data_IF_001024567651
#
_entry.id   IF_001024567651
#
_cell.length_a   1.000
_cell.length_b   1.000
_cell.length_c   1.000
_cell.angle_alpha   90.00
_cell.angle_beta   90.00
_cell.angle_gamma   90.00
#
_symmetry.space_group_name_H-M   'P 1'
#
loop_
_entity.id
_entity.type
_entity.pdbx_description
1 polymer ?
#
# COMPACT_ATOMS: atom_id res chain seq x y z
N UNK A 1 50.01 -26.68 32.19
CA UNK A 1 49.71 -25.31 32.06
C UNK A 1 48.55 -24.84 31.23
N UNK A 2 49.12 -25.59 29.78
CA UNK A 2 47.77 -25.59 28.88
C UNK A 2 46.37 -26.08 28.83
N UNK A 3 46.52 -27.33 29.96
CA UNK A 3 45.10 -27.82 29.48
C UNK A 3 44.04 -26.86 30.88
N UNK A 4 44.95 -26.33 31.61
CA UNK A 4 43.69 -25.01 33.02
C UNK A 4 43.50 -24.12 32.59
N UNK A 5 44.59 -22.96 31.26
CA UNK A 5 44.19 -22.21 30.51
C UNK A 5 42.76 -22.51 29.11
N UNK A 6 42.77 -24.05 28.90
CA UNK A 6 41.74 -24.07 28.33
C UNK A 6 40.39 -23.95 28.85
N UNK A 7 40.63 -24.56 30.04
CA UNK A 7 39.41 -24.76 30.74
C UNK A 7 38.86 -23.56 31.40
N UNK A 8 40.05 -22.51 31.62
CA UNK A 8 39.63 -20.89 31.76
C UNK A 8 38.82 -20.20 30.62
N UNK A 9 38.86 -21.00 29.22
CA UNK A 9 37.97 -20.53 28.35
C UNK A 9 36.45 -20.74 28.38
N UNK A 10 35.41 -19.64 27.91
CA UNK A 10 34.15 -20.24 28.17
C UNK A 10 33.39 -21.57 27.38
N UNK A 11 32.84 -22.61 28.10
CA UNK A 11 32.29 -23.78 27.64
C UNK A 11 33.21 -24.36 27.73
N UNK A 12 34.78 -24.36 27.44
CA UNK A 12 35.40 -25.64 27.76
C UNK A 12 35.73 -26.52 28.78
N UNK A 13 35.04 -27.16 29.10
CA UNK A 13 34.72 -27.77 30.34
C UNK A 13 35.23 -29.29 29.91
N UNK A 14 36.47 -29.94 31.09
CA UNK A 14 36.87 -31.06 30.93
C UNK A 14 36.48 -31.89 31.79
N UNK A 15 35.56 -32.79 31.27
CA UNK A 15 34.95 -33.60 32.84
C UNK A 15 35.54 -34.27 33.68
N UNK A 16 36.80 -35.07 33.18
CA UNK A 16 37.50 -35.90 33.65
C UNK A 16 38.38 -35.71 34.61
N UNK A 17 38.50 -33.75 34.59
CA UNK A 17 39.37 -33.47 36.13
C UNK A 17 38.31 -32.97 37.33
N UNK A 18 37.14 -32.99 36.87
CA UNK A 18 36.26 -32.54 37.95
C UNK A 18 36.39 -33.47 39.21
N UNK A 19 36.64 -34.96 39.27
CA UNK A 19 37.15 -35.82 40.23
C UNK A 19 38.51 -35.46 41.13
N UNK A 20 39.36 -34.60 40.41
CA UNK A 20 40.75 -34.39 40.29
C UNK A 20 41.01 -33.02 41.42
N UNK A 21 40.28 -32.17 40.69
CA UNK A 21 40.27 -30.90 41.35
C UNK A 21 39.40 -30.90 42.07
N UNK A 22 38.21 -31.46 41.90
CA UNK A 22 36.84 -30.97 43.39
C UNK A 22 36.97 -29.40 43.80
N UNK A 23 36.44 -28.63 42.48
CA UNK A 23 36.52 -27.40 42.54
C UNK A 23 35.41 -26.69 42.53
N UNK A 24 34.33 -27.11 42.24
CA UNK A 24 32.78 -26.92 41.65
C UNK A 24 32.92 -26.69 42.62
N UNK A 25 31.58 -25.25 42.47
CA UNK A 25 30.66 -24.69 43.55
C UNK A 25 29.18 -24.50 42.61
N UNK A 26 28.13 -25.59 43.32
CA UNK A 26 27.01 -24.98 42.93
C UNK A 26 26.54 -23.52 43.26
N UNK A 27 25.98 -23.05 42.09
CA UNK A 27 25.73 -21.57 41.84
C UNK A 27 24.18 -21.55 41.78
N UNK A 28 23.79 -20.74 42.40
CA UNK A 28 22.17 -20.36 41.73
C UNK A 28 22.09 -19.56 40.27
N UNK A 29 20.85 -19.77 39.89
CA UNK A 29 20.55 -19.22 38.80
C UNK A 29 20.96 -18.10 37.95
N UNK A 30 20.28 -17.75 39.36
CA UNK A 30 20.61 -15.95 39.25
C UNK A 30 22.04 -15.48 38.98
N UNK A 31 23.18 -16.48 39.74
CA UNK A 31 24.57 -15.98 39.63
C UNK A 31 24.83 -16.41 38.74
N UNK A 32 24.87 -17.74 37.86
CA UNK A 32 24.82 -18.62 36.74
C UNK A 32 24.75 -17.30 35.37
N UNK A 33 23.41 -16.74 35.43
CA UNK A 33 22.82 -15.72 34.43
C UNK A 33 23.72 -13.96 34.45
N UNK A 34 24.20 -14.05 35.28
CA UNK A 34 24.71 -13.29 35.41
C UNK A 34 26.59 -13.22 35.32
N UNK A 35 26.97 -14.45 35.22
CA UNK A 35 28.47 -14.93 34.82
C UNK A 35 28.47 -15.39 33.92
N UNK A 36 27.27 -15.51 32.98
CA UNK A 36 27.58 -16.42 31.32
C UNK A 36 27.95 -15.21 30.56
N UNK A 37 29.04 -15.62 29.85
CA UNK A 37 29.67 -14.20 28.44
C UNK A 37 28.64 -14.00 27.29
N UNK A 38 27.45 -14.96 27.47
CA UNK A 38 26.37 -14.71 26.28
C UNK A 38 25.93 -13.39 26.40
N UNK A 39 25.85 -12.70 25.14
CA UNK A 39 25.34 -11.36 25.27
C UNK A 39 24.62 -11.55 23.79
N UNK A 40 23.35 -11.91 24.12
CA UNK A 40 22.18 -12.22 22.75
C UNK A 40 21.63 -10.86 22.38
N UNK A 41 21.23 -10.90 21.13
CA UNK A 41 19.99 -9.87 20.52
C UNK A 41 18.86 -10.65 20.07
N UNK A 42 17.67 -9.86 20.22
CA UNK A 42 16.26 -10.28 19.93
C UNK A 42 16.01 -11.31 18.81
N UNK A 43 15.94 -12.14 18.86
CA UNK A 43 15.66 -13.27 17.09
C UNK A 43 14.74 -12.24 16.17
N UNK A 44 13.58 -11.45 16.75
CA UNK A 44 12.49 -11.32 16.01
C UNK A 44 11.20 -12.21 15.58
N UNK A 45 11.12 -12.37 14.66
CA UNK A 45 9.75 -13.26 14.20
C UNK A 45 10.16 -14.76 13.98
N UNK A 46 9.44 -15.40 14.18
CA UNK A 46 9.51 -16.93 13.91
C UNK A 46 10.57 -17.25 12.55
N UNK A 47 9.52 -16.81 11.63
CA UNK A 47 9.71 -16.74 10.08
C UNK A 47 10.60 -16.04 9.66
N UNK A 48 11.80 -16.39 8.89
CA UNK A 48 13.13 -15.68 8.36
C UNK A 48 12.93 -15.32 6.92
N UNK A 49 12.47 -14.28 7.06
CA UNK A 49 12.04 -13.95 5.83
C UNK A 49 12.84 -12.22 5.71
N UNK A 50 12.68 -11.09 6.47
CA UNK A 50 12.93 -9.72 6.17
C UNK A 50 14.29 -9.96 7.10
N UNK A 51 15.73 -9.50 7.03
CA UNK A 51 16.77 -9.88 7.83
C UNK A 51 17.11 -8.63 8.38
N UNK A 52 17.44 -8.41 9.56
CA UNK A 52 17.96 -7.02 10.31
C UNK A 52 19.39 -7.86 11.14
N UNK A 53 19.88 -7.22 11.35
CA UNK A 53 21.16 -7.18 12.10
C UNK A 53 21.17 -6.53 13.68
N UNK A 54 21.20 -7.02 14.68
CA UNK A 54 20.96 -6.45 16.10
C UNK A 54 22.25 -5.81 15.93
N UNK A 55 21.94 -4.68 17.48
CA UNK A 55 23.29 -4.26 17.99
C UNK A 55 24.82 -4.81 18.52
N UNK A 56 24.47 -6.33 18.71
CA UNK A 56 25.38 -7.05 18.85
C UNK A 56 25.81 -7.62 18.00
N UNK A 57 24.95 -7.58 16.66
CA UNK A 57 25.83 -8.46 15.81
C UNK A 57 24.71 -9.69 15.47
N UNK A 58 23.69 -9.90 16.42
CA UNK A 58 22.78 -11.22 16.29
C UNK A 58 21.80 -10.64 15.30
N UNK A 59 21.40 -12.00 14.25
CA UNK A 59 20.68 -11.27 13.29
C UNK A 59 19.04 -11.61 13.68
N UNK A 60 17.79 -10.76 13.38
CA UNK A 60 16.91 -10.29 13.46
C UNK A 60 16.11 -10.81 12.75
N UNK A 61 15.32 -11.33 12.66
CA UNK A 61 13.85 -11.63 11.25
C UNK A 61 12.92 -10.61 11.96
N UNK A 62 12.50 -10.56 10.80
CA UNK A 62 11.09 -9.87 10.49
C UNK A 62 10.18 -10.21 9.48
N UNK A 63 8.46 -10.69 10.18
CA UNK A 63 7.67 -11.32 8.63
C UNK A 63 6.11 -10.91 9.37
N UNK A 64 5.73 -9.93 8.80
CA UNK A 64 4.69 -9.51 8.51
C UNK A 64 3.46 -10.52 8.73
N UNK A 65 3.60 -11.83 8.38
CA UNK A 65 1.96 -13.13 8.15
C UNK A 65 2.23 -13.29 10.12
N UNK A 66 3.79 -13.37 10.36
CA UNK A 66 3.41 -14.33 12.10
C UNK A 66 2.74 -13.53 12.65
N UNK A 67 1.78 -12.31 12.32
CA UNK A 67 1.02 -11.60 13.42
C UNK A 67 0.01 -12.40 13.04
N UNK A 68 -1.00 -12.73 14.02
CA UNK A 68 -1.85 -13.11 14.61
C UNK A 68 -3.63 -12.48 14.15
N UNK A 69 -3.21 -10.88 13.89
CA UNK A 69 -4.51 -9.92 13.77
C UNK A 69 -4.82 -9.36 11.68
N UNK A 70 -3.57 -8.39 12.02
CA UNK A 70 -3.78 -7.82 10.55
C UNK A 70 -1.51 -8.09 10.21
N UNK A 71 -2.06 -8.21 8.77
CA UNK A 71 -0.73 -8.08 7.58
C UNK A 71 0.08 -6.98 7.43
N UNK A 72 -0.98 -5.57 7.91
CA UNK A 72 -0.73 -4.15 7.83
C UNK A 72 0.52 -3.82 8.49
N UNK A 73 1.44 -3.00 7.65
CA UNK A 73 2.50 -2.23 8.10
C UNK A 73 2.74 -0.80 8.03
N UNK A 74 3.03 0.14 9.22
CA UNK A 74 3.43 1.43 8.86
C UNK A 74 4.40 1.71 9.47
N UNK A 75 5.51 2.53 8.17
CA UNK A 75 6.63 2.73 8.40
C UNK A 75 6.58 4.22 8.56
N UNK A 76 7.63 4.83 9.95
CA UNK A 76 7.20 6.04 10.05
C UNK A 76 8.71 6.47 10.23
N UNK A 77 9.24 7.69 9.65
CA UNK A 77 10.84 8.23 9.92
C UNK A 77 10.44 9.97 9.04
N UNK A 78 11.73 10.41 9.70
CA UNK A 78 11.78 11.80 9.07
C UNK A 78 11.94 11.53 7.97
N UNK A 79 12.24 12.69 7.20
CA UNK A 79 13.09 12.82 5.92
C UNK A 79 14.33 12.78 5.71
N UNK A 80 15.17 11.61 5.02
CA UNK A 80 16.60 11.28 5.09
C UNK A 80 16.50 10.32 6.05
N UNK A 81 15.42 9.81 7.34
CA UNK A 81 15.79 8.54 8.48
C UNK A 81 16.18 7.39 7.67
N UNK A 82 16.04 7.16 6.52
CA UNK A 82 16.24 5.83 5.64
C UNK A 82 14.69 5.04 5.56
N UNK A 83 13.60 5.60 5.77
CA UNK A 83 12.16 5.15 5.46
C UNK A 83 12.60 4.50 4.03
N UNK A 84 12.66 5.37 2.68
CA UNK A 84 12.89 4.90 1.79
C UNK A 84 13.93 3.44 0.80
N UNK A 85 15.12 3.95 1.95
CA UNK A 85 16.15 2.42 1.89
C UNK A 85 15.84 1.11 2.42
N UNK A 86 14.85 1.29 4.07
CA UNK A 86 14.58 0.17 4.56
C UNK A 86 13.58 -0.34 3.45
N UNK A 87 12.25 0.30 3.29
CA UNK A 87 11.13 -0.24 2.23
C UNK A 87 11.66 -1.07 1.00
N UNK A 88 12.67 0.27 0.42
CA UNK A 88 13.20 -0.96 -0.66
C UNK A 88 13.82 -1.94 -0.56
N UNK A 89 14.64 -2.05 0.21
CA UNK A 89 15.17 -3.65 1.24
C UNK A 89 14.67 -4.30 1.41
N UNK A 90 13.27 -3.78 2.02
CA UNK A 90 11.91 -4.80 2.24
C UNK A 90 11.51 -5.65 0.82
N UNK A 91 11.11 -4.64 -0.27
CA UNK A 91 10.54 -4.88 -1.42
C UNK A 91 11.50 -5.81 -2.15
N UNK A 92 13.13 -5.91 -2.30
CA UNK A 92 13.40 -6.80 -2.53
C UNK A 92 13.47 -8.22 -1.67
N UNK A 93 13.43 -8.10 -0.44
CA UNK A 93 12.93 -9.74 0.27
C UNK A 93 11.69 -9.87 -0.13
N UNK A 94 10.87 -9.40 -0.20
CA UNK A 94 9.17 -9.35 -0.66
C UNK A 94 9.36 -10.33 -2.22
N UNK A 95 10.25 -10.23 -3.03
CA UNK A 95 10.75 -10.49 -3.95
C UNK A 95 10.95 -11.57 -4.45
N UNK A 96 12.38 -11.94 -3.79
CA UNK A 96 13.12 -12.84 -3.23
C UNK A 96 12.30 -13.97 -2.93
N UNK A 97 11.32 -13.58 -1.79
CA UNK A 97 10.52 -15.09 -1.71
C UNK A 97 9.04 -15.32 -2.29
N UNK A 98 9.08 -14.58 -3.85
CA UNK A 98 8.38 -14.84 -4.50
C UNK A 98 7.07 -14.27 -4.64
N UNK A 99 6.88 -12.33 -3.54
CA UNK A 99 5.76 -12.47 -3.38
C UNK A 99 5.88 -11.31 -4.75
N UNK A 100 4.94 -10.70 -4.77
CA UNK A 100 4.22 -9.43 -5.91
C UNK A 100 4.35 -8.40 -5.09
N UNK A 101 5.24 -7.24 -5.92
CA UNK A 101 4.94 -6.10 -4.69
C UNK A 101 4.58 -4.77 -5.97
N UNK A 102 3.47 -4.02 -5.71
CA UNK A 102 2.89 -2.81 -6.37
C UNK A 102 3.10 -2.02 -5.18
N UNK A 103 3.99 -0.93 -5.59
CA UNK A 103 4.24 0.71 -5.20
C UNK A 103 3.54 1.68 -5.77
N UNK A 104 3.56 2.64 -5.00
CA UNK A 104 2.96 3.88 -5.40
C UNK A 104 3.58 4.61 -4.88
N UNK A 105 4.66 5.55 -5.57
CA UNK A 105 5.66 6.20 -5.50
C UNK A 105 5.59 7.62 -5.75
N UNK A 106 5.80 8.56 -4.80
CA UNK A 106 5.31 10.11 -5.57
C UNK A 106 7.25 11.04 -5.19
N UNK A 107 8.28 9.81 -4.80
CA UNK A 107 9.28 10.78 -5.11
C UNK A 107 10.47 9.92 -5.98
N UNK A 108 9.97 9.14 -6.68
CA UNK A 108 10.94 8.50 -7.76
C UNK A 108 11.93 7.66 -6.93
N UNK A 109 11.61 7.11 -5.63
CA UNK A 109 12.82 6.65 -4.75
C UNK A 109 13.46 5.05 -5.37
N UNK A 110 12.46 4.56 -5.40
CA UNK A 110 11.84 3.01 -6.23
C UNK A 110 12.40 2.72 -7.98
N UNK A 111 12.55 4.06 -8.38
CA UNK A 111 12.15 3.32 -10.18
C UNK A 111 13.63 2.56 -10.53
N UNK A 112 15.00 3.37 -9.95
CA UNK A 112 16.21 2.22 -10.14
C UNK A 112 16.10 1.00 -9.34
N UNK A 113 15.14 0.51 -8.03
CA UNK A 113 15.37 -1.34 -7.82
C UNK A 113 13.96 -1.14 -8.40
N UNK A 114 13.24 -1.24 -8.90
CA UNK A 114 12.32 -1.77 -10.05
C UNK A 114 12.58 -2.02 -11.02
N UNK A 115 13.47 -1.64 -11.75
CA UNK A 115 14.28 -1.76 -13.11
C UNK A 115 15.18 -2.27 -12.80
N UNK A 116 16.05 -2.30 -11.88
CA UNK A 116 17.17 -3.54 -11.35
C UNK A 116 16.49 -5.10 -11.21
N UNK A 117 15.38 -5.15 -10.13
CA UNK A 117 14.57 -6.07 -10.02
C UNK A 117 13.44 -6.88 -11.23
N UNK A 118 13.85 -6.21 -12.54
CA UNK A 118 13.18 -6.63 -13.86
C UNK A 118 11.58 -6.51 -13.07
N UNK A 119 11.48 -5.34 -12.48
CA UNK A 119 9.97 -4.83 -12.73
C UNK A 119 9.40 -3.55 -14.07
N UNK A 120 8.58 -3.74 -13.75
CA UNK A 120 7.82 -1.97 -14.96
C UNK A 120 6.93 -1.07 -13.66
N UNK A 121 8.30 0.28 -13.75
CA UNK A 121 8.06 1.30 -13.47
C UNK A 121 7.31 2.36 -14.51
N UNK A 122 6.12 2.54 -13.89
CA UNK A 122 4.52 3.48 -14.62
C UNK A 122 5.29 4.91 -14.56
N UNK A 123 5.67 5.41 -15.45
CA UNK A 123 5.66 6.55 -15.16
C UNK A 123 4.39 7.33 -15.59
N UNK A 124 4.26 8.04 -14.97
CA UNK A 124 2.70 8.97 -15.03
C UNK A 124 3.36 9.91 -15.03
N UNK A 125 2.90 10.97 -16.10
CA UNK A 125 3.60 11.98 -16.35
C UNK A 125 2.74 12.90 -17.43
N UNK A 126 2.86 14.34 -17.93
CA UNK A 126 2.08 14.96 -18.65
C UNK A 126 2.06 14.01 -20.03
N UNK A 127 3.67 13.65 -20.46
CA UNK A 127 3.88 13.38 -22.30
C UNK A 127 3.53 11.97 -21.92
N UNK A 128 3.81 10.83 -20.79
CA UNK A 128 2.97 9.56 -20.56
C UNK A 128 2.27 9.19 -19.66
N UNK A 129 1.05 9.06 -20.47
CA UNK A 129 -0.34 8.84 -19.92
C UNK A 129 -0.70 8.26 -20.23
N UNK A 130 -0.21 6.50 -19.09
CA UNK A 130 -1.14 5.43 -19.42
C UNK A 130 -2.71 5.75 -18.79
N UNK A 131 -3.33 4.68 -19.52
CA UNK A 131 -4.69 4.39 -19.65
C UNK A 131 -5.23 3.06 -18.80
N UNK A 132 -5.57 3.15 -17.61
CA UNK A 132 -6.13 2.54 -16.33
C UNK A 132 -8.16 2.55 -16.39
N UNK A 133 -8.58 1.58 -17.36
CA UNK A 133 -9.89 1.54 -17.55
C UNK A 133 -10.34 0.55 -16.19
N UNK A 134 -11.15 1.51 -15.61
CA UNK A 134 -11.56 0.62 -14.12
C UNK A 134 -12.71 -0.87 -14.74
N UNK A 135 -13.48 -1.35 -15.98
CA UNK A 135 -14.07 -1.83 -16.16
C UNK A 135 -13.42 -2.93 -17.00
N UNK A 136 -12.10 -3.11 -16.79
CA UNK A 136 -10.91 -3.56 -18.00
C UNK A 136 -11.48 -5.42 -17.77
N UNK A 137 -10.96 -5.52 -16.13
CA UNK A 137 -10.88 -6.55 -15.43
C UNK A 137 -11.57 -6.34 -14.10
N UNK A 138 -12.85 -6.19 -14.30
CA UNK A 138 -14.14 -5.83 -13.04
C UNK A 138 -14.51 -7.23 -12.89
N UNK A 139 -15.07 -7.89 -12.06
CA UNK A 139 -15.83 -8.70 -11.18
C UNK A 139 -16.99 -8.98 -11.54
N UNK A 140 -17.72 -9.86 -11.74
CA UNK A 140 -19.07 -10.61 -12.44
C UNK A 140 -20.01 -10.90 -11.59
N UNK A 141 -20.90 -10.77 -11.19
CA UNK A 141 -21.58 -11.81 -10.48
C UNK A 141 -22.32 -12.78 -11.42
N UNK A 142 -22.45 -13.97 -11.14
CA UNK A 142 -22.92 -15.08 -12.07
C UNK A 142 -24.11 -14.85 -12.92
N UNK A 143 -24.79 -13.69 -12.58
CA UNK A 143 -25.76 -12.69 -13.37
C UNK A 143 -25.49 -11.58 -14.36
N UNK A 144 -24.21 -11.71 -14.50
CA UNK A 144 -23.60 -10.61 -15.90
C UNK A 144 -23.49 -9.37 -15.24
N UNK A 145 -23.54 -9.28 -13.86
CA UNK A 145 -23.90 -7.81 -13.57
C UNK A 145 -22.52 -7.38 -12.30
N UNK A 146 -21.90 -5.90 -12.51
CA UNK A 146 -20.84 -6.19 -11.65
C UNK A 146 -20.85 -6.58 -10.23
N UNK A 147 -19.98 -7.37 -9.64
CA UNK A 147 -19.69 -7.36 -8.19
C UNK A 147 -19.69 -6.30 -7.62
N UNK A 148 -20.84 -6.42 -6.50
CA UNK A 148 -21.21 -4.92 -5.50
C UNK A 148 -19.48 -4.86 -4.87
N UNK A 149 -18.58 -5.71 -4.80
CA UNK A 149 -17.19 -5.08 -3.80
C UNK A 149 -16.66 -4.06 -5.23
N UNK A 150 -16.86 -4.55 -6.26
CA UNK A 150 -16.00 -3.72 -7.85
C UNK A 150 -16.75 -2.04 -7.68
N UNK A 151 -17.97 -2.51 -7.07
CA UNK A 151 -18.81 -1.24 -7.51
C UNK A 151 -18.78 -0.40 -6.28
N UNK A 152 -18.22 -1.06 -5.12
CA UNK A 152 -18.09 -0.26 -3.81
C UNK A 152 -16.61 0.67 -4.04
N UNK A 153 -15.70 -0.16 -4.67
CA UNK A 153 -14.49 0.38 -5.14
C UNK A 153 -14.40 1.74 -6.21
N UNK A 154 -14.81 1.40 -7.10
CA UNK A 154 -14.96 2.62 -8.30
C UNK A 154 -15.95 3.87 -7.95
N UNK A 155 -16.73 4.03 -6.59
CA UNK A 155 -18.05 4.90 -6.34
C UNK A 155 -16.81 5.97 -6.05
N UNK A 156 -16.07 5.67 -5.03
CA UNK A 156 -15.58 6.60 -4.51
C UNK A 156 -14.40 7.71 -5.22
N UNK A 157 -13.99 6.67 -6.35
CA UNK A 157 -13.05 7.08 -7.57
C UNK A 157 -14.37 8.05 -8.34
N UNK A 158 -15.45 7.47 -9.21
CA UNK A 158 -16.14 8.04 -9.66
C UNK A 158 -16.49 9.87 -8.82
N UNK A 159 -17.06 9.87 -7.44
CA UNK A 159 -17.44 11.15 -6.43
C UNK A 159 -16.54 12.06 -6.45
N UNK A 160 -15.27 11.23 -6.35
CA UNK A 160 -13.94 12.01 -6.49
C UNK A 160 -13.68 12.73 -8.04
N UNK A 161 -13.85 12.89 -8.97
CA UNK A 161 -13.77 13.38 -10.40
C UNK A 161 -15.27 14.33 -10.33
N UNK A 162 -16.46 13.94 -10.00
CA UNK A 162 -17.20 15.08 -9.44
C UNK A 162 -17.00 16.27 -8.69
N UNK A 163 -15.99 15.78 -8.01
CA UNK A 163 -15.49 16.87 -6.99
C UNK A 163 -16.29 16.44 -5.57
N UNK A 164 -16.82 15.80 -5.44
CA UNK A 164 -17.41 15.07 -3.96
C UNK A 164 -16.47 14.75 -2.91
N UNK A 165 -15.37 14.60 -3.10
CA UNK A 165 -14.53 13.79 -1.81
C UNK A 165 -14.27 15.02 -1.45
N UNK A 166 -13.77 16.14 -2.06
CA UNK A 166 -13.11 17.95 -1.14
C UNK A 166 -14.34 18.12 -0.53
N UNK A 167 -15.77 17.86 -0.56
CA UNK A 167 -17.16 18.19 0.06
C UNK A 167 -17.10 17.81 1.51
N UNK A 168 -16.72 16.09 1.78
CA UNK A 168 -17.26 15.66 2.83
C UNK A 168 -15.48 15.84 3.87
N UNK A 169 -14.85 16.36 3.47
CA UNK A 169 -13.77 16.92 4.55
C UNK A 169 -14.42 18.40 4.62
N UNK A 170 -14.73 19.02 4.20
CA UNK A 170 -15.57 20.37 4.35
C UNK A 170 -16.68 20.43 5.58
N UNK A 171 -17.22 18.92 5.18
CA UNK A 171 -18.52 19.33 5.62
C UNK A 171 -18.46 18.85 7.66
N UNK A 172 -17.41 18.56 8.13
CA UNK A 172 -16.98 17.88 9.70
C UNK A 172 -17.46 19.62 10.43
N UNK A 173 -17.87 21.11 9.56
CA UNK A 173 -18.26 22.19 10.46
C UNK A 173 -19.67 21.98 9.79
N UNK A 174 -20.14 21.88 9.12
CA UNK A 174 -21.58 22.06 8.47
C UNK A 174 -22.48 20.85 8.61
N UNK A 175 -23.49 20.89 9.36
CA UNK A 175 -24.77 19.48 8.85
C UNK A 175 -25.59 19.80 8.30
N UNK A 176 -25.05 19.64 6.86
CA UNK A 176 -26.01 19.96 5.71
C UNK A 176 -26.12 18.43 4.97
N UNK A 177 -27.20 17.58 6.02
CA UNK A 177 -27.94 16.04 5.12
C UNK A 177 -27.95 16.33 3.77
N UNK A 178 -26.40 15.97 2.84
CA UNK A 178 -27.15 15.54 1.55
C UNK A 178 -26.68 13.79 1.29
N UNK A 179 -27.59 12.92 0.89
CA UNK A 179 -27.81 11.57 1.87
C UNK A 179 -28.19 9.96 1.05
N UNK A 180 -26.96 9.62 1.04
CA UNK A 180 -27.82 8.16 0.18
C UNK A 180 -28.28 8.58 -1.35
N UNK A 181 -29.13 9.36 -1.64
CA UNK A 181 -29.61 9.17 -3.34
C UNK A 181 -28.39 9.47 -4.74
N UNK A 182 -27.34 10.43 -3.73
CA UNK A 182 -25.68 10.47 -4.67
C UNK A 182 -25.07 9.37 -5.54
N UNK A 183 -25.11 8.21 -4.00
CA UNK A 183 -24.56 7.13 -4.22
C UNK A 183 -25.06 6.48 -4.76
N UNK A 184 -26.63 6.24 -5.13
CA UNK A 184 -27.68 5.70 -5.79
C UNK A 184 -27.67 6.01 -7.24
N UNK A 185 -27.44 7.22 -7.39
CA UNK A 185 -27.17 8.28 -8.80
C UNK A 185 -25.62 7.73 -9.38
N UNK A 186 -24.53 7.50 -8.72
CA UNK A 186 -23.55 7.51 -9.67
C UNK A 186 -23.24 5.96 -9.45
N UNK A 187 -24.03 4.99 -8.64
CA UNK A 187 -24.66 3.47 -8.99
C UNK A 187 -25.17 3.28 -10.31
N UNK A 188 -25.99 3.92 -10.43
CA UNK A 188 -27.25 3.98 -11.75
C UNK A 188 -26.21 3.88 -12.76
N UNK A 189 -25.43 5.10 -12.71
CA UNK A 189 -24.99 5.95 -14.00
C UNK A 189 -23.71 4.78 -14.34
N UNK A 190 -22.99 3.88 -13.45
CA UNK A 190 -22.14 2.82 -12.99
C UNK A 190 -23.02 1.91 -13.93
N UNK A 191 -23.89 1.40 -13.37
CA UNK A 191 -24.58 0.37 -14.51
C UNK A 191 -25.06 0.58 -15.70
N UNK A 192 -25.60 1.77 -15.97
CA UNK A 192 -26.07 2.13 -17.38
C UNK A 192 -24.99 1.96 -18.63
N UNK A 193 -23.48 2.59 -17.65
CA UNK A 193 -22.28 2.44 -18.45
C UNK A 193 -21.97 1.39 -18.94
N UNK A 194 -22.06 0.61 -17.53
CA UNK A 194 -21.37 -1.00 -18.16
C UNK A 194 -22.58 -1.56 -18.54
N UNK A 195 -23.57 -1.64 -18.54
CA UNK A 195 -24.63 -2.37 -19.53
C UNK A 195 -24.79 -2.38 -20.66
N UNK A 196 -23.92 -1.09 -21.70
CA UNK A 196 -23.91 -0.44 -23.10
C UNK A 196 -22.96 -0.69 -23.54
N UNK A 197 -21.47 -0.88 -22.82
CA UNK A 197 -20.92 -1.19 -23.53
C UNK A 197 -19.97 -2.35 -22.95
N UNK A 198 -20.23 -2.68 -21.59
CA UNK A 198 -19.71 -3.78 -21.06
C UNK A 198 -18.51 -3.34 -20.38
N UNK A 199 -17.46 -4.26 -20.47
CA UNK A 199 -15.95 -4.08 -20.01
C UNK A 199 -15.03 -3.07 -20.91
N UNK A 200 -15.82 -2.41 -22.11
CA UNK A 200 -15.29 -1.33 -22.82
C UNK A 200 -16.10 -0.24 -22.91
N UNK A 201 -16.64 -0.33 -21.54
CA UNK A 201 -17.10 1.19 -20.46
C UNK A 201 -15.92 1.83 -20.42
N UNK A 202 -15.89 2.66 -20.16
CA UNK A 202 -15.49 4.08 -19.81
C UNK A 202 -15.75 5.32 -19.28
N UNK A 203 -15.46 6.57 -18.34
CA UNK A 203 -15.84 6.97 -17.55
C UNK A 203 -16.72 8.06 -18.23
N UNK A 204 -16.40 8.43 -19.76
CA UNK A 204 -17.05 9.31 -20.64
C UNK A 204 -18.69 8.88 -20.81
N UNK A 205 -18.94 7.34 -20.89
CA UNK A 205 -20.09 6.52 -20.83
C UNK A 205 -20.56 6.75 -19.51
N UNK A 206 -19.99 6.93 -18.30
CA UNK A 206 -20.59 7.09 -17.07
C UNK A 206 -21.44 8.37 -16.90
N UNK A 207 -20.76 9.16 -17.63
CA UNK A 207 -20.78 10.80 -17.90
C UNK A 207 -22.08 10.87 -18.63
N UNK A 208 -21.87 10.02 -19.63
CA UNK A 208 -23.47 10.35 -20.80
C UNK A 208 -24.51 9.69 -19.85
N UNK A 209 -24.25 8.74 -19.14
CA UNK A 209 -25.02 7.93 -18.29
C UNK A 209 -26.06 8.64 -17.33
N UNK A 210 -24.94 9.66 -16.53
CA UNK A 210 -25.52 10.62 -15.53
C UNK A 210 -26.38 12.07 -16.09
N UNK A 211 -25.93 12.39 -17.47
CA UNK A 211 -26.83 13.38 -18.39
C UNK A 211 -28.28 12.76 -18.68
N UNK A 212 -28.36 11.60 -18.90
CA UNK A 212 -29.44 11.11 -19.08
C UNK A 212 -30.07 10.60 -18.27
N UNK A 213 -29.68 10.27 -16.75
CA UNK A 213 -30.73 10.36 -15.60
C UNK A 213 -30.85 11.66 -14.99
N UNK A 214 -30.29 12.72 -15.00
CA UNK A 214 -30.50 14.10 -14.96
C UNK A 214 -31.70 14.71 -15.43
N UNK A 215 -31.29 14.28 -16.36
CA UNK A 215 -33.03 14.87 -17.26
C UNK A 215 -34.32 14.42 -16.67
N UNK A 216 -34.12 13.30 -16.41
CA UNK A 216 -35.79 13.40 -15.50
C UNK A 216 -35.61 13.65 -13.86
N UNK A 217 -34.35 14.27 -13.57
CA UNK A 217 -34.87 14.31 -12.01
C UNK A 217 -34.90 16.19 -11.67
N UNK A 218 -34.77 16.40 -12.73
CA UNK A 218 -34.85 18.09 -13.07
C UNK A 218 -33.72 18.47 -11.63
N UNK A 219 -32.79 17.99 -11.82
CA UNK A 219 -31.08 18.34 -10.58
C UNK A 219 -30.45 18.78 -11.81
N UNK A 220 -30.41 20.12 -11.36
CA UNK A 220 -29.74 21.49 -11.80
C UNK A 220 -28.48 21.02 -10.60
N UNK A 221 -27.61 21.15 -11.39
CA UNK A 221 -26.21 21.59 -10.21
C UNK A 221 -25.92 20.78 -9.32
N UNK A 222 -24.53 19.90 -10.24
CA UNK A 222 -23.54 20.11 -9.31
C UNK A 222 -22.25 18.41 -9.89
N UNK A 223 -22.78 17.68 -10.31
CA UNK A 223 -22.15 16.20 -10.75
C UNK A 223 -21.69 16.34 -12.08
N UNK A 224 -22.68 16.59 -13.37
CA UNK A 224 -22.26 16.60 -14.12
C UNK A 224 -21.47 17.57 -15.11
N UNK A 225 -21.41 18.69 -14.59
CA UNK A 225 -20.48 19.56 -15.35
C UNK A 225 -19.08 19.60 -14.45
N UNK A 226 -18.69 19.07 -13.49
CA UNK A 226 -17.79 19.04 -12.75
C UNK A 226 -16.99 17.64 -13.49
N UNK A 227 -17.58 16.96 -13.74
CA UNK A 227 -17.03 15.25 -14.06
C UNK A 227 -16.46 15.46 -15.92
N UNK A 228 -17.35 16.44 -16.35
CA UNK A 228 -16.99 16.89 -17.74
C UNK A 228 -16.02 17.66 -17.73
N UNK A 229 -15.52 18.94 -17.08
CA UNK A 229 -14.68 19.94 -16.34
C UNK A 229 -13.63 18.98 -16.11
N UNK A 230 -13.81 17.89 -15.04
CA UNK A 230 -12.32 17.02 -15.11
C UNK A 230 -11.86 16.02 -16.17
N UNK A 231 -13.42 15.76 -16.86
CA UNK A 231 -12.79 14.93 -17.81
C UNK A 231 -12.44 16.03 -19.02
N UNK A 232 -12.61 17.66 -18.93
CA UNK A 232 -11.34 18.54 -20.14
C UNK A 232 -9.80 18.87 -19.67
N UNK A 233 -10.09 18.91 -18.26
CA UNK A 233 -8.82 19.12 -17.98
C UNK A 233 -8.09 18.02 -17.96
N UNK A 234 -8.25 16.68 -17.73
CA UNK A 234 -7.87 15.91 -18.25
C UNK A 234 -7.27 16.10 -19.60
N UNK A 235 -8.19 16.16 -20.77
CA UNK A 235 -7.67 15.68 -22.01
C UNK A 235 -7.17 17.17 -22.38
N UNK A 236 -7.24 18.12 -22.16
CA UNK A 236 -6.07 19.29 -22.13
C UNK A 236 -4.88 19.64 -21.32
N UNK A 237 -4.65 18.66 -20.52
CA UNK A 237 -3.56 18.64 -19.78
C UNK A 237 -3.21 19.72 -18.66
N UNK A 238 -4.53 20.61 -18.31
CA UNK A 238 -4.45 21.93 -17.75
C UNK A 238 -5.07 21.87 -16.34
N UNK A 239 -4.94 20.82 -15.64
CA UNK A 239 -5.23 20.64 -14.14
C UNK A 239 -4.38 20.97 -12.72
N UNK A 240 -4.02 22.61 -13.38
CA UNK A 240 -3.20 23.24 -12.58
C UNK A 240 -3.55 23.99 -11.44
N UNK A 241 -4.78 24.55 -11.28
CA UNK A 241 -5.20 25.40 -10.23
C UNK A 241 -6.46 25.04 -9.43
N UNK A 242 -7.23 24.20 -9.39
CA UNK A 242 -8.24 23.50 -8.36
C UNK A 242 -7.74 22.25 -7.74
N UNK A 243 -7.74 22.19 -6.55
CA UNK A 243 -7.17 21.11 -5.33
C UNK A 243 -5.98 20.88 -5.13
N UNK A 244 -5.08 21.35 -3.82
CA UNK A 244 -4.58 21.35 -2.81
C UNK A 244 -3.18 20.21 -3.27
N UNK A 245 -2.26 20.65 -3.26
CA UNK A 245 -1.32 20.08 -4.32
C UNK A 245 -0.54 18.70 -3.71
N UNK A 246 -1.19 18.23 -2.73
CA UNK A 246 -1.06 16.63 -2.63
C UNK A 246 -1.86 15.67 -3.27
N UNK A 247 -2.86 15.80 -2.95
CA UNK A 247 -4.14 14.75 -3.67
C UNK A 247 -4.35 14.67 -5.17
N UNK A 248 -4.08 16.45 -5.72
CA UNK A 248 -4.29 15.98 -7.03
C UNK A 248 -3.32 15.33 -7.87
N UNK A 249 -2.30 15.15 -7.62
CA UNK A 249 -1.04 14.40 -8.15
C UNK A 249 -1.34 12.74 -8.36
N UNK A 250 -2.13 11.88 -7.37
CA UNK A 250 -1.92 10.93 -7.62
C UNK A 250 -3.63 10.85 -8.29
N UNK A 251 -4.39 11.29 -8.11
CA UNK A 251 -5.70 11.20 -8.66
C UNK A 251 -5.15 11.97 -10.67
N UNK A 252 -4.59 12.75 -10.83
CA UNK A 252 -4.44 13.40 -12.17
C UNK A 252 -4.00 11.86 -13.21
N UNK A 253 -3.20 11.06 -12.42
CA UNK A 253 -2.63 10.06 -13.04
C UNK A 253 -3.42 9.12 -13.08
N UNK A 254 -4.55 8.68 -12.11
CA UNK A 254 -5.35 7.50 -12.19
C UNK A 254 -6.67 8.04 -13.42
N UNK A 255 -6.67 9.09 -13.53
CA UNK A 255 -7.95 10.08 -14.17
C UNK A 255 -7.48 10.31 -15.37
N UNK A 256 -6.41 10.56 -15.99
CA UNK A 256 -6.36 10.85 -17.51
C UNK A 256 -6.04 9.42 -18.66
N UNK A 257 -6.36 8.28 -17.71
CA UNK A 257 -6.32 7.05 -17.80
C UNK A 257 -7.64 6.49 -18.29
N UNK A 258 -8.75 6.82 -18.10
CA UNK A 258 -10.04 6.51 -18.55
C UNK A 258 -10.43 6.64 -19.49
N UNK A 259 -10.04 7.64 -20.90
CA UNK A 259 -10.53 8.77 -21.73
C UNK A 259 -10.54 8.25 -22.93
N UNK A 260 -9.26 7.05 -23.27
CA UNK A 260 -9.09 6.95 -24.74
C UNK A 260 -9.77 5.50 -25.08
N UNK A 261 -10.96 5.45 -25.12
CA UNK A 261 -11.68 4.61 -26.31
C UNK A 261 -12.23 5.36 -27.17
N UNK A 262 -11.56 5.14 -28.41
CA UNK A 262 -11.61 5.57 -29.93
C UNK A 262 -11.20 4.09 -30.64
#
# INVERSE_FOLDING_TARGET
MIAAFLESLPLNNIKERDTFLNRRTTLFDANLATMIPFVSDVSGSATPDEIFVGRKGGLAFFHRYDSDTNYNMSIVAESGGGKSFNTGNRHAHALAAGRQVRVIDVGRSYEFLCQEMGGEYIHLTDERNPCFNFFTNILETPSGDIHPDEIDSIIPMVGFLCGWIFLSRLQLRARITYPRDMASLIIKAINIAYRKNGRQAGLKDVADAFLEIAKDYKVHDQAPEKLYEAYGLIHTGRMRSILTEKTTYIIRKIMLSLSLKR
#
